data_IF_578583683326
#
_entry.id   IF_578583683326
#
_cell.length_a   1.000
_cell.length_b   1.000
_cell.length_c   1.000
_cell.angle_alpha   90.00
_cell.angle_beta   90.00
_cell.angle_gamma   90.00
#
_symmetry.space_group_name_H-M   'P 1'
#
loop_
_entity.id
_entity.type
_entity.pdbx_description
1 polymer ?
#
# COMPACT_ATOMS: atom_id res chain seq x y z
N UNK A 1 19.23 -30.48 -59.21
CA UNK A 1 17.90 -30.05 -58.08
C UNK A 1 18.63 -29.58 -57.00
N UNK A 2 19.99 -28.24 -57.28
CA UNK A 2 20.50 -27.62 -56.10
C UNK A 2 20.05 -26.54 -55.90
N UNK A 3 19.86 -25.57 -56.93
CA UNK A 3 19.32 -24.25 -57.18
C UNK A 3 17.60 -24.14 -56.61
N UNK A 4 17.01 -25.52 -56.52
CA UNK A 4 16.19 -24.92 -55.35
C UNK A 4 15.67 -24.85 -54.14
N UNK A 5 16.59 -25.44 -53.39
CA UNK A 5 16.75 -25.49 -51.79
C UNK A 5 17.54 -23.84 -51.52
N UNK A 6 18.19 -23.54 -52.12
CA UNK A 6 18.68 -22.32 -51.89
C UNK A 6 17.85 -21.29 -51.65
N UNK A 7 17.16 -21.08 -52.77
CA UNK A 7 15.90 -20.14 -52.99
C UNK A 7 15.14 -20.03 -51.77
N UNK A 8 14.49 -20.97 -50.89
CA UNK A 8 13.72 -21.30 -49.81
C UNK A 8 14.32 -20.81 -48.48
N UNK A 9 15.73 -21.47 -48.24
CA UNK A 9 16.39 -20.50 -47.24
C UNK A 9 16.89 -19.06 -46.75
N UNK A 10 16.75 -18.34 -48.16
CA UNK A 10 17.21 -17.07 -48.27
C UNK A 10 15.58 -16.02 -48.09
N UNK A 11 14.74 -16.67 -48.52
CA UNK A 11 13.18 -16.36 -48.18
C UNK A 11 13.03 -16.04 -46.94
N UNK A 12 13.12 -16.93 -46.25
CA UNK A 12 13.09 -17.03 -44.18
C UNK A 12 13.85 -16.18 -43.51
N UNK A 13 15.15 -15.56 -43.40
CA UNK A 13 16.20 -14.70 -43.32
C UNK A 13 15.47 -13.54 -43.67
N UNK A 14 14.80 -13.31 -44.77
CA UNK A 14 14.53 -11.12 -44.94
C UNK A 14 13.51 -11.12 -44.23
N UNK A 15 12.58 -12.06 -43.77
CA UNK A 15 11.33 -11.68 -42.71
C UNK A 15 11.83 -11.63 -41.21
N UNK A 16 12.90 -11.71 -40.51
CA UNK A 16 13.36 -11.52 -38.91
C UNK A 16 14.32 -10.60 -39.10
N UNK A 17 14.52 -9.96 -40.47
CA UNK A 17 15.33 -8.80 -39.95
C UNK A 17 14.84 -7.07 -40.13
N UNK A 18 13.38 -7.55 -40.85
CA UNK A 18 12.74 -6.45 -41.43
C UNK A 18 11.70 -6.12 -40.21
N UNK A 19 12.01 -7.16 -38.88
CA UNK A 19 11.01 -6.90 -37.67
C UNK A 19 11.97 -6.29 -36.68
N UNK A 20 13.38 -5.50 -37.14
CA UNK A 20 13.88 -5.18 -35.83
C UNK A 20 14.07 -3.63 -36.25
N UNK A 21 13.50 -2.83 -37.38
CA UNK A 21 13.09 -1.58 -37.41
C UNK A 21 12.07 -0.68 -37.32
N UNK A 22 11.64 -1.31 -36.30
CA UNK A 22 9.48 -0.63 -36.26
C UNK A 22 9.68 -0.20 -34.87
N UNK A 23 10.85 0.06 -34.30
CA UNK A 23 10.42 0.56 -32.28
C UNK A 23 11.83 1.20 -32.17
N UNK A 24 12.12 2.30 -32.59
CA UNK A 24 12.00 3.88 -31.01
C UNK A 24 12.22 5.15 -31.76
N UNK A 25 11.80 5.93 -31.86
CA UNK A 25 11.68 7.13 -31.86
C UNK A 25 13.02 8.17 -30.93
N UNK A 26 13.21 9.35 -31.62
CA UNK A 26 14.59 9.71 -31.54
C UNK A 26 15.34 10.56 -30.94
N UNK A 27 16.56 10.61 -30.86
CA UNK A 27 17.15 11.06 -30.02
C UNK A 27 17.18 13.02 -29.67
N UNK A 28 16.76 13.63 -29.43
CA UNK A 28 16.92 15.19 -29.08
C UNK A 28 17.90 15.38 -28.14
N UNK A 29 19.66 16.06 -28.28
CA UNK A 29 20.24 16.52 -27.54
C UNK A 29 19.51 17.90 -27.22
N UNK A 30 18.78 18.42 -26.00
CA UNK A 30 19.59 19.89 -25.70
C UNK A 30 19.42 19.72 -23.80
N UNK A 31 20.76 20.38 -23.57
CA UNK A 31 20.66 21.10 -22.37
C UNK A 31 21.75 20.54 -21.34
N UNK A 32 23.06 21.21 -22.04
CA UNK A 32 24.13 21.68 -21.25
C UNK A 32 23.98 22.38 -19.63
N UNK A 33 24.67 21.89 -18.43
CA UNK A 33 24.32 22.97 -17.45
C UNK A 33 24.19 22.54 -16.08
N UNK A 34 24.32 21.87 -15.05
CA UNK A 34 24.81 22.56 -13.98
C UNK A 34 25.88 22.08 -13.11
N UNK A 35 26.66 23.39 -12.80
CA UNK A 35 27.34 23.59 -11.75
C UNK A 35 27.39 22.69 -10.77
N UNK A 36 28.58 22.08 -10.11
CA UNK A 36 28.87 21.52 -9.33
C UNK A 36 29.20 22.25 -8.12
N UNK A 37 28.15 23.37 -7.52
CA UNK A 37 28.71 24.32 -6.46
C UNK A 37 27.80 24.86 -5.48
N UNK A 38 26.81 23.95 -4.59
CA UNK A 38 25.98 24.13 -3.40
C UNK A 38 26.10 23.55 -2.28
N UNK A 39 26.70 23.89 -1.35
CA UNK A 39 26.49 23.72 -0.40
C UNK A 39 24.64 23.54 0.30
N UNK A 40 24.38 22.24 0.34
CA UNK A 40 22.75 21.88 0.53
C UNK A 40 22.04 22.90 2.33
N UNK A 41 21.74 24.00 1.71
CA UNK A 41 21.18 25.00 2.91
C UNK A 41 20.73 23.32 3.46
N UNK A 42 20.25 23.26 4.12
CA UNK A 42 19.86 22.34 5.33
C UNK A 42 18.77 23.02 5.66
N UNK A 43 17.35 22.09 4.58
CA UNK A 43 15.89 22.70 4.75
C UNK A 43 15.99 21.83 6.79
N UNK A 44 16.18 23.85 7.15
CA UNK A 44 15.74 23.04 8.67
C UNK A 44 14.09 22.10 8.84
N UNK A 45 13.56 21.26 8.95
CA UNK A 45 12.13 21.20 8.65
C UNK A 45 11.58 21.64 9.61
N UNK A 46 10.89 22.71 9.52
CA UNK A 46 10.12 23.48 10.41
C UNK A 46 9.00 22.26 10.94
N UNK A 47 8.99 21.91 12.09
CA UNK A 47 8.42 20.87 12.88
C UNK A 47 6.96 21.49 12.92
N UNK A 48 5.97 21.54 12.23
CA UNK A 48 4.34 22.03 12.20
C UNK A 48 4.31 21.82 13.56
N UNK A 49 3.72 20.83 14.79
CA UNK A 49 3.63 20.81 15.68
C UNK A 49 3.83 19.49 16.15
N UNK A 50 4.64 19.53 17.81
CA UNK A 50 4.69 18.10 18.09
C UNK A 50 3.92 17.27 17.89
N UNK A 51 3.91 15.92 17.60
CA UNK A 51 2.19 14.63 17.94
C UNK A 51 1.77 14.68 19.28
N UNK A 52 2.61 14.83 20.41
CA UNK A 52 2.39 14.60 21.40
C UNK A 52 1.62 15.99 22.05
N UNK A 53 1.72 16.90 21.47
CA UNK A 53 0.83 18.32 21.65
C UNK A 53 -0.64 18.09 20.93
N UNK A 54 -0.56 17.66 19.77
CA UNK A 54 -1.59 17.68 19.00
C UNK A 54 -2.42 15.98 19.69
N UNK A 55 -1.67 15.22 20.01
CA UNK A 55 -2.40 14.16 21.10
C UNK A 55 -3.09 14.82 22.04
N UNK A 56 -2.46 15.41 23.14
CA UNK A 56 -2.87 16.17 24.32
C UNK A 56 -4.65 17.05 24.39
N UNK A 57 -4.50 17.69 22.76
CA UNK A 57 -5.72 18.25 22.22
C UNK A 57 -6.85 16.92 21.78
N UNK A 58 -6.69 16.12 20.91
CA UNK A 58 -7.28 15.86 20.61
C UNK A 58 -7.82 13.79 21.17
N UNK A 59 -6.98 14.19 22.49
CA UNK A 59 -7.26 12.65 23.02
C UNK A 59 -8.74 12.47 23.47
N UNK A 60 -9.54 13.34 24.47
CA UNK A 60 -10.58 13.45 24.41
C UNK A 60 -12.10 14.24 24.13
N UNK A 61 -11.61 15.04 22.62
CA UNK A 61 -12.38 15.54 22.04
C UNK A 61 -12.78 15.24 20.76
N UNK A 62 -12.12 14.47 20.12
CA UNK A 62 -12.14 14.19 18.65
C UNK A 62 -13.24 13.54 18.40
N UNK A 63 -13.73 13.87 17.14
CA UNK A 63 -14.85 14.30 16.59
C UNK A 63 -15.20 12.22 16.18
N UNK A 64 -13.89 11.28 16.11
CA UNK A 64 -13.77 10.21 15.97
C UNK A 64 -14.15 9.57 17.42
N UNK A 65 -13.66 9.76 18.76
CA UNK A 65 -14.15 9.16 19.58
C UNK A 65 -15.17 8.39 19.91
N UNK A 66 -15.28 7.35 20.07
CA UNK A 66 -16.38 7.22 20.52
C UNK A 66 -16.72 6.16 21.86
N UNK A 67 -16.98 6.20 22.75
CA UNK A 67 -16.55 5.75 24.22
C UNK A 67 -18.14 5.18 24.69
N UNK A 68 -18.50 3.89 24.31
CA UNK A 68 -19.14 3.25 24.92
C UNK A 68 -18.91 1.54 25.65
N UNK A 69 -19.83 1.28 26.49
CA UNK A 69 -19.82 0.34 27.26
C UNK A 69 -18.33 0.24 27.84
N UNK A 70 -18.11 1.16 28.65
CA UNK A 70 -16.89 1.55 29.56
C UNK A 70 -15.54 1.02 28.79
N UNK A 71 -15.50 0.99 27.29
CA UNK A 71 -14.91 1.00 26.37
C UNK A 71 -14.63 2.43 25.45
N UNK A 72 -13.00 2.60 24.99
CA UNK A 72 -13.36 3.66 23.83
C UNK A 72 -12.41 3.42 22.57
N UNK A 73 -13.32 4.00 21.89
CA UNK A 73 -12.69 3.04 20.06
C UNK A 73 -12.13 4.74 19.64
N UNK A 74 -11.69 4.56 18.56
CA UNK A 74 -11.61 6.00 17.30
C UNK A 74 -11.52 5.18 16.00
N UNK A 75 -12.84 5.88 15.49
CA UNK A 75 -13.19 5.40 13.78
C UNK A 75 -12.59 6.33 12.47
N UNK A 76 -11.07 6.82 13.25
CA UNK A 76 -10.45 7.70 12.37
C UNK A 76 -9.49 6.72 11.16
N UNK A 77 -9.77 7.30 9.91
CA UNK A 77 -8.60 6.74 9.22
C UNK A 77 -7.75 6.19 9.37
N UNK A 78 -6.77 5.33 8.48
CA UNK A 78 -5.58 4.65 9.33
C UNK A 78 -4.60 4.17 10.45
N UNK A 79 -5.87 3.97 11.57
CA UNK A 79 -6.01 3.47 12.68
C UNK A 79 -6.49 2.21 12.70
N UNK A 80 -4.86 0.94 13.06
CA UNK A 80 -5.28 -0.07 12.71
C UNK A 80 -5.82 -1.35 13.59
N UNK A 81 -6.17 -0.73 14.58
CA UNK A 81 -6.83 -1.64 15.76
C UNK A 81 -8.53 -0.68 16.35
N UNK A 82 -8.45 0.38 15.73
CA UNK A 82 -9.47 1.12 15.89
C UNK A 82 -9.96 1.81 17.36
N UNK A 83 -8.45 1.50 18.07
CA UNK A 83 -8.42 1.86 19.49
C UNK A 83 -7.50 3.31 19.75
N UNK A 84 -8.54 4.01 20.86
CA UNK A 84 -8.08 5.44 21.07
C UNK A 84 -6.90 5.40 22.11
N UNK A 85 -5.59 5.24 20.99
CA UNK A 85 -4.51 5.11 21.99
C UNK A 85 -3.50 6.44 20.74
N UNK A 86 -2.48 6.75 21.28
CA UNK A 86 -1.30 7.64 21.26
C UNK A 86 -0.58 7.01 19.56
N UNK A 87 -0.38 5.97 20.32
CA UNK A 87 0.55 4.93 19.07
C UNK A 87 -0.09 4.79 18.19
N UNK A 88 -1.36 4.04 18.10
CA UNK A 88 -2.22 3.21 16.57
C UNK A 88 -2.82 4.76 15.70
N UNK A 89 -2.75 6.01 16.22
CA UNK A 89 -3.55 7.16 15.69
C UNK A 89 -3.12 7.51 14.12
N UNK A 90 -3.74 7.52 13.63
CA UNK A 90 -3.35 7.76 12.20
C UNK A 90 -3.23 9.29 11.30
N UNK A 91 -3.76 9.99 12.32
CA UNK A 91 -3.85 11.22 12.23
C UNK A 91 -2.56 12.01 12.68
N UNK A 92 -2.02 12.33 13.56
CA UNK A 92 -1.14 13.07 14.84
C UNK A 92 0.21 12.65 14.25
N UNK A 93 0.42 11.78 13.73
CA UNK A 93 1.52 11.06 13.45
C UNK A 93 2.44 11.67 11.92
N UNK A 94 4.05 11.81 11.63
CA UNK A 94 4.30 12.02 10.29
C UNK A 94 4.36 10.89 9.57
N UNK A 95 4.55 9.52 10.03
CA UNK A 95 4.23 8.17 9.38
C UNK A 95 3.41 7.41 9.79
N UNK A 96 2.31 6.95 9.37
CA UNK A 96 1.30 6.39 9.34
C UNK A 96 0.91 4.88 8.09
N UNK A 97 0.70 4.14 8.85
CA UNK A 97 0.43 2.89 7.82
C UNK A 97 -1.03 2.49 8.19
N UNK A 98 -1.87 2.76 7.00
CA UNK A 98 -3.10 2.43 7.41
C UNK A 98 -3.28 0.91 6.10
N UNK A 99 -4.09 0.08 6.34
CA UNK A 99 -4.42 -1.17 5.69
C UNK A 99 -5.78 -0.93 5.91
N UNK A 100 -6.61 -1.24 4.20
CA UNK A 100 -7.81 -0.85 3.94
C UNK A 100 -8.54 -1.81 2.64
N UNK A 101 -10.00 -2.53 3.06
CA UNK A 101 -10.12 -3.40 1.85
C UNK A 101 -9.75 -2.87 0.28
N UNK A 102 -9.29 -3.12 -0.62
CA UNK A 102 -9.68 -2.84 -2.19
C UNK A 102 -10.92 -2.51 -2.16
N UNK A 103 -11.07 -1.09 -3.27
CA UNK A 103 -12.53 -0.92 -3.94
C UNK A 103 -13.16 -1.92 -4.38
N UNK A 104 -12.29 -2.82 -5.20
CA UNK A 104 -12.93 -4.22 -6.28
C UNK A 104 -13.12 -5.19 -5.50
N UNK A 105 -13.17 -5.07 -3.71
CA UNK A 105 -13.22 -5.91 -2.75
C UNK A 105 -12.59 -7.13 -3.03
N UNK A 106 -11.71 -7.41 -3.83
CA UNK A 106 -10.36 -8.24 -3.96
C UNK A 106 -8.74 -7.62 -3.54
N UNK A 107 -8.56 -7.91 -2.58
CA UNK A 107 -7.10 -7.66 -1.85
C UNK A 107 -7.16 -6.29 -1.11
N UNK A 108 -5.94 -5.92 -1.16
CA UNK A 108 -5.78 -4.48 0.21
C UNK A 108 -5.23 -3.67 -0.32
N UNK A 109 -5.55 -2.55 0.31
CA UNK A 109 -5.02 -1.20 0.13
C UNK A 109 -4.27 -0.98 1.04
N UNK A 110 -2.69 -0.65 1.00
CA UNK A 110 -1.81 -0.43 1.95
C UNK A 110 -2.08 1.22 2.21
N UNK A 111 -2.12 2.30 2.95
CA UNK A 111 -2.58 3.53 2.70
C UNK A 111 -0.84 4.21 3.68
N UNK A 112 0.13 4.94 3.18
CA UNK A 112 1.30 4.95 3.95
C UNK A 112 1.28 6.89 3.42
N UNK A 113 2.04 7.55 4.65
CA UNK A 113 1.84 9.07 5.22
C UNK A 113 3.55 9.75 4.53
N UNK A 114 3.45 10.55 3.06
CA UNK A 114 4.50 10.80 2.40
C UNK A 114 5.09 11.56 3.59
N UNK A 115 6.72 11.46 3.62
CA UNK A 115 7.30 12.52 4.32
C UNK A 115 6.97 14.11 3.87
N UNK A 116 7.12 14.04 2.65
CA UNK A 116 6.58 15.73 1.93
C UNK A 116 5.00 15.86 2.31
N UNK A 117 5.07 17.15 2.11
CA UNK A 117 3.48 17.66 2.08
C UNK A 117 2.16 17.27 3.13
N UNK A 118 3.13 17.18 4.31
CA UNK A 118 2.01 17.05 5.78
C UNK A 118 1.09 18.09 6.10
N UNK A 119 1.19 19.19 5.60
CA UNK A 119 0.35 20.20 5.52
C UNK A 119 -0.93 20.17 4.17
N UNK A 120 -0.55 18.99 3.64
CA UNK A 120 -1.55 19.06 1.93
C UNK A 120 -2.42 18.06 1.89
N UNK A 121 -3.37 17.69 2.66
CA UNK A 121 -3.98 16.76 2.97
C UNK A 121 -4.50 15.64 1.69
N UNK A 122 -4.86 16.48 0.89
CA UNK A 122 -5.07 16.04 -0.80
C UNK A 122 -4.03 15.02 -1.45
N UNK A 123 -2.16 15.24 -0.90
CA UNK A 123 -1.20 14.63 -1.74
C UNK A 123 -0.23 14.19 -0.29
N UNK A 124 -0.96 14.42 0.93
CA UNK A 124 -0.09 13.33 1.64
C UNK A 124 -0.10 12.09 1.92
N UNK A 125 -1.23 11.26 1.02
CA UNK A 125 -1.08 9.75 1.21
C UNK A 125 -0.63 9.15 0.00
N UNK A 126 0.02 7.90 0.11
CA UNK A 126 0.37 6.85 -0.78
C UNK A 126 -0.25 5.54 -0.91
N UNK A 127 -1.28 5.62 -1.75
CA UNK A 127 -1.98 4.19 -1.69
C UNK A 127 -1.76 3.11 -2.53
N UNK A 128 -1.13 1.65 -2.30
CA UNK A 128 -0.52 0.47 -2.83
C UNK A 128 -1.63 -0.31 -2.40
N UNK A 129 -2.01 -0.29 -3.98
CA UNK A 129 -3.16 -1.86 -3.90
C UNK A 129 -2.57 -3.16 -4.20
N UNK A 130 -2.38 -4.32 -3.22
CA UNK A 130 -1.99 -5.16 -3.38
C UNK A 130 -3.23 -6.62 -3.66
N UNK A 131 -2.93 -6.95 -5.06
CA UNK A 131 -4.17 -8.03 -5.10
C UNK A 131 -3.39 -9.30 -5.37
N UNK A 132 -2.85 -9.96 -4.96
CA UNK A 132 -2.30 -11.24 -4.99
C UNK A 132 -2.61 -12.19 -3.89
N UNK A 133 -2.29 -13.40 -3.95
CA UNK A 133 -2.19 -14.74 -2.75
C UNK A 133 -2.30 -14.09 -1.50
N UNK A 134 -3.02 -14.64 -0.61
CA UNK A 134 -2.63 -14.32 0.52
C UNK A 134 -1.66 -14.30 1.37
N UNK A 135 -0.37 -15.37 1.01
CA UNK A 135 0.88 -15.11 1.90
C UNK A 135 1.45 -14.26 0.92
N UNK A 136 1.22 -13.69 -0.13
CA UNK A 136 2.29 -12.70 -1.02
C UNK A 136 2.09 -12.02 -0.35
N UNK A 137 0.56 -11.35 -0.32
CA UNK A 137 0.38 -9.90 0.09
C UNK A 137 1.02 -9.50 1.73
N UNK A 138 0.61 -10.44 2.67
CA UNK A 138 1.21 -10.44 4.23
C UNK A 138 2.81 -10.39 3.64
N UNK A 139 3.81 -11.41 2.93
CA UNK A 139 4.85 -10.73 2.78
C UNK A 139 4.85 -9.58 2.29
N UNK A 140 4.36 -9.20 1.12
CA UNK A 140 4.83 -7.96 0.65
C UNK A 140 4.45 -6.52 1.92
N UNK A 141 3.49 -6.99 2.27
CA UNK A 141 3.00 -5.61 3.45
C UNK A 141 4.36 -5.96 4.63
N UNK A 142 4.45 -6.97 4.96
CA UNK A 142 6.29 -7.17 5.65
C UNK A 142 6.81 -6.76 5.27
N UNK A 143 7.74 -6.66 4.06
CA UNK A 143 8.34 -6.10 3.51
C UNK A 143 8.98 -4.45 3.50
N UNK A 144 7.81 -4.00 2.89
CA UNK A 144 7.14 -2.66 2.99
C UNK A 144 7.18 -2.04 4.30
N UNK A 145 6.99 -2.16 5.33
CA UNK A 145 6.90 -1.78 6.66
C UNK A 145 8.77 -2.36 7.23
N UNK A 146 9.62 -3.65 6.81
CA UNK A 146 10.25 -3.85 7.63
C UNK A 146 11.91 -3.27 6.84
N UNK A 147 11.77 -3.25 5.30
CA UNK A 147 12.67 -3.44 4.20
C UNK A 147 13.10 -1.53 4.49
N UNK A 148 11.71 -1.15 4.56
CA UNK A 148 12.54 0.41 4.24
C UNK A 148 12.19 1.27 5.88
N UNK A 149 12.33 0.31 6.94
CA UNK A 149 12.53 1.44 8.20
C UNK A 149 11.12 2.18 8.30
N UNK A 150 10.02 2.43 8.12
CA UNK A 150 9.00 3.07 8.14
C UNK A 150 8.56 3.19 9.71
N UNK A 151 7.70 2.41 9.96
CA UNK A 151 7.40 2.03 11.56
C UNK A 151 7.25 0.61 12.28
N UNK A 152 8.46 0.38 12.00
CA UNK A 152 8.22 -1.49 12.77
C UNK A 152 7.30 -2.17 13.60
N UNK A 153 6.97 -0.26 14.66
CA UNK A 153 6.05 -0.97 15.76
C UNK A 153 4.83 -1.46 15.49
N UNK A 154 4.42 -1.07 14.07
CA UNK A 154 3.16 -1.34 13.52
C UNK A 154 3.29 -2.52 13.16
N UNK A 155 4.00 -2.94 12.41
CA UNK A 155 4.55 -4.28 11.66
C UNK A 155 3.50 -5.29 11.96
N UNK A 156 3.10 -5.75 13.18
CA UNK A 156 2.34 -6.95 13.71
C UNK A 156 0.82 -6.04 13.82
N UNK A 157 0.62 -5.69 13.70
CA UNK A 157 -0.73 -4.89 13.54
C UNK A 157 -1.40 -4.90 12.91
N UNK A 158 -0.74 -4.40 11.44
CA UNK A 158 -0.89 -4.49 10.16
C UNK A 158 -0.88 -5.94 9.26
N UNK A 159 -0.07 -6.46 9.75
CA UNK A 159 -0.51 -8.29 9.54
C UNK A 159 -1.89 -9.06 9.76
N UNK A 160 -1.98 -8.07 10.93
CA UNK A 160 -3.36 -8.74 11.43
C UNK A 160 -4.53 -8.05 10.96
N UNK A 161 -4.72 -7.00 10.63
CA UNK A 161 -5.65 -6.34 9.39
C UNK A 161 -5.44 -6.76 8.41
N UNK A 162 -4.44 -6.62 7.82
CA UNK A 162 -4.60 -7.57 6.77
C UNK A 162 -5.21 -9.16 6.31
N UNK A 163 -4.55 -9.74 7.54
CA UNK A 163 -5.30 -11.39 7.13
C UNK A 163 -7.04 -11.09 7.79
N UNK A 164 -7.34 -10.26 8.53
CA UNK A 164 -8.70 -10.24 8.67
C UNK A 164 -9.39 -9.81 7.44
N UNK A 165 -8.73 -8.67 6.85
CA UNK A 165 -9.52 -8.42 5.75
C UNK A 165 -9.54 -9.55 4.70
N UNK A 166 -8.44 -9.87 4.57
CA UNK A 166 -8.22 -11.01 3.13
C UNK A 166 -9.30 -12.25 3.89
N UNK A 167 -9.50 -12.37 5.12
CA UNK A 167 -10.49 -13.51 5.66
C UNK A 167 -11.94 -12.91 5.42
N UNK A 168 -12.55 -11.53 5.69
CA UNK A 168 -13.56 -11.00 5.48
C UNK A 168 -13.89 -10.97 3.91
N UNK A 169 -13.28 -10.68 2.97
CA UNK A 169 -13.13 -11.05 1.36
C UNK A 169 -13.19 -12.62 0.61
N UNK A 170 -13.08 -13.65 1.44
CA UNK A 170 -13.54 -14.95 1.56
C UNK A 170 -15.13 -15.58 1.25
N UNK A 171 -15.26 -15.93 0.44
CA UNK A 171 -16.77 -16.03 0.46
C UNK A 171 -17.35 -16.53 1.70
N UNK A 172 -18.25 -16.17 2.32
CA UNK A 172 -18.92 -17.20 3.36
C UNK A 172 -19.63 -18.62 3.39
N UNK A 173 -18.98 -20.11 3.53
CA UNK A 173 -19.40 -20.73 3.80
C UNK A 173 -20.64 -20.85 4.72
N UNK A 174 -21.73 -20.74 3.91
CA UNK A 174 -23.40 -20.99 5.06
C UNK A 174 -23.17 -22.17 5.76
N UNK A 175 -22.91 -22.16 6.79
CA UNK A 175 -22.94 -24.13 7.58
C UNK A 175 -24.62 -24.45 7.43
N UNK A 176 -24.59 -25.10 6.94
CA UNK A 176 -25.62 -25.98 6.89
C UNK A 176 -25.92 -26.62 8.56
N UNK A 177 -27.09 -26.11 9.08
CA UNK A 177 -27.34 -26.13 10.40
C UNK A 177 -27.62 -27.83 10.58
N UNK A 178 -26.74 -28.76 11.70
CA UNK A 178 -26.71 -30.36 11.38
C UNK A 178 -28.58 -30.44 12.19
N UNK A 179 -29.32 -31.20 11.44
CA UNK A 179 -30.27 -31.29 12.36
C UNK A 179 -30.21 -32.51 12.50
N UNK A 180 -30.59 -32.84 13.48
CA UNK A 180 -30.33 -33.87 14.82
C UNK A 180 -31.41 -35.18 14.22
N UNK A 181 -31.16 -36.09 13.82
CA UNK A 181 -31.86 -37.05 13.54
C UNK A 181 -33.28 -37.78 14.56
N UNK A 182 -34.51 -37.65 14.17
CA UNK A 182 -35.33 -37.80 15.07
C UNK A 182 -34.82 -38.87 15.77
N UNK A 183 -35.14 -39.31 17.28
CA UNK A 183 -34.85 -40.37 18.03
C UNK A 183 -36.07 -41.23 18.47
N UNK A 184 -35.88 -42.44 17.61
CA UNK A 184 -37.16 -43.44 16.93
C UNK A 184 -37.35 -43.80 18.26
N UNK A 185 -38.86 -43.99 18.64
CA UNK A 185 -39.06 -44.46 20.13
C UNK A 185 -39.16 -46.04 20.26
#
# INVERSE_FOLDING_TARGET
>A
MLVAAERKRLRTRRSLLERRKAYKLPLQQVGSFFSASGRGISKREFSTMSAHLQWMIVRNCSSFLIKRNKQTYSTEPNNLKARNSFRYNGLIHRKTVGVEPAADGKGIVVVLKKRAGQRKPATSYEKITINKNARATLSSLRHIIRKNNYRKDLRMAALRRASAILRSQKPVVKKKKRTRAPKTA
#
